data_IF_810536700602
#
_entry.id   IF_810536700602
#
_cell.length_a   1.000
_cell.length_b   1.000
_cell.length_c   1.000
_cell.angle_alpha   90.00
_cell.angle_beta   90.00
_cell.angle_gamma   90.00
#
_symmetry.space_group_name_H-M   'P 1'
#
loop_
_entity.id
_entity.type
_entity.pdbx_description
1 polymer ?
#
# COMPACT_ATOMS: atom_id res chain seq x y z
N UNK A 1 -8.89 -7.22 -10.22
CA UNK A 1 -9.08 -5.70 -10.33
C UNK A 1 -10.54 -5.50 -9.56
N UNK A 2 -11.16 -5.99 -9.23
CA UNK A 2 -12.73 -5.96 -8.26
C UNK A 2 -11.98 -5.33 -6.81
N UNK A 3 -11.35 -6.27 -6.03
CA UNK A 3 -11.17 -5.17 -4.73
C UNK A 3 -10.02 -4.23 -4.38
N UNK A 4 -9.91 -4.79 -5.52
CA UNK A 4 -8.90 -2.88 -6.08
C UNK A 4 -9.92 -1.65 -5.79
N UNK A 5 -11.34 -1.82 -6.91
CA UNK A 5 -12.18 -0.87 -7.32
C UNK A 5 -13.35 -0.74 -5.78
N UNK A 6 -12.94 -1.33 -5.18
CA UNK A 6 -14.01 -2.05 -4.06
C UNK A 6 -13.48 -0.86 -2.83
N UNK A 7 -12.04 -1.28 -2.49
CA UNK A 7 -11.12 -0.70 -1.47
C UNK A 7 -11.10 0.85 -1.91
N UNK A 8 -10.93 0.89 -2.96
CA UNK A 8 -9.47 1.92 -3.55
C UNK A 8 -10.76 2.86 -3.72
N UNK A 9 -11.86 2.94 -4.38
CA UNK A 9 -13.38 3.79 -4.45
C UNK A 9 -13.73 4.67 -3.54
N UNK A 10 -13.32 4.02 -2.15
CA UNK A 10 -14.18 4.19 -0.98
C UNK A 10 -13.76 5.96 -0.84
N UNK A 11 -14.46 6.68 -0.17
CA UNK A 11 -14.24 8.16 0.34
C UNK A 11 -12.86 8.03 0.59
N UNK A 12 -12.12 9.15 0.81
CA UNK A 12 -10.71 9.34 1.36
C UNK A 12 -10.80 9.83 3.15
N UNK A 13 -10.43 8.78 4.10
CA UNK A 13 -10.55 8.99 5.11
C UNK A 13 -9.00 8.50 6.08
N UNK A 14 -8.37 9.27 6.83
CA UNK A 14 -6.78 9.06 7.36
C UNK A 14 -7.70 7.69 8.07
N UNK A 15 -6.36 6.71 8.30
CA UNK A 15 -6.31 6.24 9.36
C UNK A 15 -7.18 4.81 8.55
N UNK A 16 -7.90 5.30 7.78
CA UNK A 16 -9.41 3.75 7.23
C UNK A 16 -9.62 3.85 5.88
N UNK A 17 -9.22 4.71 4.91
CA UNK A 17 -9.12 4.87 3.58
C UNK A 17 -8.29 5.94 2.61
N UNK A 18 -7.16 5.87 3.34
CA UNK A 18 -5.86 6.59 2.74
C UNK A 18 -4.96 5.69 1.74
N UNK A 19 -4.03 6.57 1.25
CA UNK A 19 -2.82 5.38 0.64
C UNK A 19 -2.47 4.50 1.02
N UNK A 20 -1.77 4.05 2.34
CA UNK A 20 -1.48 3.18 3.30
C UNK A 20 -2.48 2.16 3.55
N UNK A 21 -3.72 2.66 4.47
CA UNK A 21 -4.75 1.86 4.72
C UNK A 21 -5.47 1.47 3.79
N UNK A 22 -5.74 1.66 2.38
CA UNK A 22 -6.58 1.34 1.77
C UNK A 22 -5.63 0.58 1.04
N UNK A 23 -4.26 -0.35 0.35
CA UNK A 23 -3.22 -0.73 -0.33
C UNK A 23 -3.04 -1.79 0.58
N UNK A 24 -3.02 -1.79 1.91
CA UNK A 24 -3.04 -2.41 2.95
C UNK A 24 -3.99 -3.68 3.28
N UNK A 25 -5.55 -2.95 3.22
CA UNK A 25 -6.75 -3.54 2.57
C UNK A 25 -7.09 -4.34 1.46
N UNK A 26 -6.75 -4.25 0.48
CA UNK A 26 -6.49 -4.95 -0.67
C UNK A 26 -5.62 -5.86 -0.61
N UNK A 27 -4.31 -5.82 -0.21
CA UNK A 27 -3.36 -6.90 0.59
C UNK A 27 -3.65 -7.53 1.39
N UNK A 28 -4.67 -6.97 2.48
CA UNK A 28 -4.58 -8.09 3.71
C UNK A 28 -6.64 -8.78 2.68
N UNK A 29 -7.08 -8.22 1.94
CA UNK A 29 -8.21 -9.40 1.02
C UNK A 29 -7.87 -10.04 -0.24
N UNK A 30 -6.58 -9.62 -0.33
CA UNK A 30 -5.57 -10.98 -1.24
C UNK A 30 -5.11 -12.10 -0.65
N UNK A 31 -4.69 -11.88 0.40
CA UNK A 31 -3.42 -12.74 0.86
C UNK A 31 -3.85 -13.31 2.39
N UNK A 32 -4.48 -12.55 3.38
CA UNK A 32 -5.01 -12.76 4.32
C UNK A 32 -3.74 -12.04 5.13
N UNK A 33 -3.19 -11.15 4.77
CA UNK A 33 -1.94 -10.24 5.62
C UNK A 33 -2.05 -8.98 5.84
N UNK A 34 -2.69 -8.20 7.34
CA UNK A 34 -2.72 -6.86 7.39
C UNK A 34 -1.35 -6.33 8.14
N UNK A 35 -0.18 -5.88 6.80
CA UNK A 35 0.72 -4.89 7.04
C UNK A 35 0.56 -3.62 8.34
N UNK A 36 -0.89 -3.28 8.57
CA UNK A 36 -1.30 -2.25 9.07
C UNK A 36 -2.27 -2.37 10.18
N UNK A 37 -2.44 -3.94 10.62
CA UNK A 37 -3.13 -3.89 12.00
C UNK A 37 -2.92 -3.13 13.08
N UNK A 38 -1.46 -3.29 13.15
CA UNK A 38 -1.31 -2.90 14.86
C UNK A 38 -1.61 -0.98 14.53
N UNK A 39 -1.32 -0.71 13.75
CA UNK A 39 -1.77 0.78 13.23
C UNK A 39 -3.53 1.50 13.19
N UNK A 40 -3.99 0.30 12.67
CA UNK A 40 -6.07 0.71 13.12
C UNK A 40 -6.24 1.03 13.68
N UNK A 41 -6.89 1.89 13.55
CA UNK A 41 -7.64 3.20 14.64
C UNK A 41 -6.43 3.88 15.46
N UNK A 42 -5.33 3.67 15.06
CA UNK A 42 -4.20 4.76 15.82
C UNK A 42 -4.12 6.20 15.58
N UNK A 43 -4.80 6.34 13.90
CA UNK A 43 -4.51 7.95 13.81
C UNK A 43 -5.70 8.17 12.51
N UNK A 44 -6.32 9.25 12.55
CA UNK A 44 -6.81 10.23 11.86
C UNK A 44 -7.19 11.21 11.10
N UNK A 45 -5.62 11.46 11.35
CA UNK A 45 -5.56 12.88 10.56
C UNK A 45 -3.66 12.72 10.01
N UNK A 46 -3.42 13.48 9.02
CA UNK A 46 -2.09 13.38 8.57
C UNK A 46 -0.72 13.47 8.92
N UNK A 47 -0.94 14.60 10.00
CA UNK A 47 0.01 14.66 11.15
C UNK A 47 0.08 13.74 11.78
N UNK A 48 -0.81 12.94 12.46
CA UNK A 48 -0.70 11.69 12.88
C UNK A 48 -0.22 10.51 12.35
N UNK A 49 -0.41 10.70 11.15
CA UNK A 49 0.31 9.61 10.42
C UNK A 49 1.75 9.51 9.92
N UNK A 50 1.79 11.17 9.79
CA UNK A 50 3.51 11.66 9.55
C UNK A 50 4.15 11.09 11.29
N UNK A 51 3.57 11.14 12.06
CA UNK A 51 4.06 10.74 13.05
C UNK A 51 4.49 9.15 13.73
N UNK A 52 3.34 8.30 12.79
CA UNK A 52 3.52 6.86 13.08
C UNK A 52 4.46 6.03 12.08
N UNK A 53 4.99 7.28 11.22
CA UNK A 53 5.07 6.51 9.81
C UNK A 53 7.21 7.08 9.84
N UNK A 54 7.35 7.88 11.11
CA UNK A 54 8.61 8.61 10.95
C UNK A 54 8.93 9.21 9.75
N UNK A 55 10.32 9.71 9.94
CA UNK A 55 10.79 10.94 8.57
C UNK A 55 10.53 10.52 7.30
N UNK A 56 10.56 8.91 7.42
CA UNK A 56 10.68 7.47 5.97
C UNK A 56 9.79 7.19 5.91
N UNK A 57 8.81 7.66 5.00
CA UNK A 57 8.01 6.52 4.92
C UNK A 57 8.67 5.41 3.68
N UNK A 58 9.55 5.16 2.83
CA UNK A 58 10.12 3.76 2.68
C UNK A 58 10.29 3.12 3.38
N UNK A 59 11.55 3.79 4.31
CA UNK A 59 12.19 2.72 5.38
C UNK A 59 10.62 2.37 6.40
N UNK A 60 9.74 3.11 6.83
CA UNK A 60 9.00 2.50 6.94
C UNK A 60 8.02 1.35 7.14
N UNK A 61 7.31 1.57 5.52
CA UNK A 61 7.18 0.73 4.19
C UNK A 61 7.82 -0.37 4.23
N UNK A 62 9.07 -0.72 3.82
CA UNK A 62 9.74 -1.76 3.88
C UNK A 62 10.11 -2.60 5.64
N UNK A 63 10.19 -1.99 6.30
CA UNK A 63 10.12 -2.49 7.66
C UNK A 63 8.90 -3.60 8.12
N UNK A 64 7.65 -2.68 7.59
CA UNK A 64 6.27 -3.46 7.95
C UNK A 64 6.49 -4.82 6.91
N UNK A 65 6.63 -4.58 5.47
CA UNK A 65 6.67 -5.52 4.74
C UNK A 65 7.72 -6.86 5.34
N UNK A 66 8.88 -6.19 5.75
CA UNK A 66 9.76 -7.44 6.18
C UNK A 66 9.39 -8.09 7.59
N UNK A 67 8.87 -7.55 8.47
CA UNK A 67 7.90 -7.81 9.19
C UNK A 67 7.04 -8.93 9.41
N UNK A 68 5.93 -9.18 7.86
CA UNK A 68 5.35 -9.74 8.01
C UNK A 68 5.86 -10.53 6.57
N UNK A 69 6.90 -10.99 6.51
CA UNK A 69 7.43 -11.78 5.81
C UNK A 69 7.65 -12.12 4.19
N UNK A 70 7.09 -10.38 3.62
CA UNK A 70 7.41 -9.98 2.32
C UNK A 70 8.95 -9.92 2.08
N UNK A 71 9.05 -10.84 0.71
CA UNK A 71 10.14 -10.36 0.02
C UNK A 71 9.98 -9.49 -1.02
N UNK A 72 11.10 -8.38 -0.71
CA UNK A 72 11.17 -7.87 -1.98
C UNK A 72 11.35 -8.36 -3.60
N UNK A 73 10.86 -7.96 -4.49
CA UNK A 73 11.30 -8.32 -5.73
C UNK A 73 11.52 -7.52 -6.40
N UNK A 74 12.31 -7.47 -8.19
CA UNK A 74 12.60 -6.61 -8.71
C UNK A 74 11.60 -6.96 -10.17
N UNK A 75 10.84 -7.81 -10.16
CA UNK A 75 9.69 -7.86 -11.27
C UNK A 75 8.28 -7.95 -10.63
N UNK A 76 7.44 -7.31 -11.01
CA UNK A 76 6.19 -6.76 -10.00
C UNK A 76 5.39 -7.92 -10.78
N UNK A 77 4.79 -8.78 -9.35
CA UNK A 77 3.34 -9.82 -10.33
C UNK A 77 1.94 -8.80 -10.02
N UNK A 78 0.78 -9.75 -10.54
CA UNK A 78 -0.63 -8.97 -10.07
C UNK A 78 -0.86 -9.26 -8.35
N UNK A 79 -1.16 -8.53 -7.38
CA UNK A 79 -1.57 -8.33 -5.91
C UNK A 79 -0.23 -8.01 -5.31
N UNK A 80 0.93 -8.15 -5.65
CA UNK A 80 2.09 -7.15 -4.94
C UNK A 80 1.74 -5.42 -4.18
N UNK A 81 2.43 -5.73 -3.69
CA UNK A 81 2.28 -3.93 -2.66
C UNK A 81 3.86 -3.37 -3.06
N UNK A 82 3.65 -1.92 -3.28
CA UNK A 82 4.88 -1.58 -3.52
C UNK A 82 4.72 0.35 -3.14
N UNK A 83 5.96 1.08 -3.27
CA UNK A 83 6.06 2.14 -3.46
C UNK A 83 6.11 3.09 -4.70
N UNK A 84 4.59 3.69 -5.44
CA UNK A 84 4.92 4.48 -6.16
C UNK A 84 5.35 6.16 -6.05
N UNK A 85 5.74 6.65 -7.08
CA UNK A 85 5.52 7.77 -6.81
C UNK A 85 4.47 9.02 -7.23
N UNK A 86 4.13 9.95 -6.08
CA UNK A 86 2.96 10.87 -6.82
C UNK A 86 2.81 11.61 -6.44
N UNK A 87 2.25 12.58 -6.79
CA UNK A 87 2.12 14.49 -6.97
C UNK A 87 2.93 14.67 -5.50
N UNK A 88 2.32 13.77 -4.44
CA UNK A 88 3.18 14.51 -2.99
C UNK A 88 3.97 13.61 -2.18
N UNK A 89 4.55 13.25 -2.68
CA UNK A 89 5.90 12.13 -2.82
C UNK A 89 5.39 11.21 -2.75
N UNK A 90 6.19 9.57 -2.23
CA UNK A 90 5.56 8.23 -1.91
C UNK A 90 4.16 7.84 -1.55
N UNK A 91 3.70 7.10 -2.31
CA UNK A 91 2.24 6.56 -1.99
C UNK A 91 2.28 4.86 -1.99
N UNK A 92 1.91 4.42 -1.50
CA UNK A 92 1.58 2.22 -1.39
C UNK A 92 0.28 2.19 -2.36
N UNK A 93 0.69 1.49 -3.32
CA UNK A 93 -0.52 0.95 -4.44
C UNK A 93 0.17 -0.85 -4.51
N UNK A 94 -0.81 -1.16 -5.28
CA UNK A 94 -0.98 -2.47 -5.65
C UNK A 94 -0.88 -2.89 -6.70
N UNK A 95 -0.17 -3.50 -7.55
CA UNK A 95 0.25 -4.15 -8.90
C UNK A 95 -1.14 -4.82 -8.49
N UNK A 96 -1.63 -4.64 -10.06
CA UNK A 96 -2.98 -5.02 -11.07
C UNK A 96 -2.26 -5.87 -12.10
N UNK A 97 -1.10 -5.60 -12.72
CA UNK A 97 -0.30 -6.31 -13.67
C UNK A 97 1.27 -5.53 -13.33
N UNK A 98 2.09 -6.23 -14.22
CA UNK A 98 4.24 -6.07 -14.05
C UNK A 98 3.74 -4.38 -13.86
N UNK A 99 3.26 -3.88 -14.62
CA UNK A 99 3.26 -2.16 -15.02
C UNK A 99 1.99 -1.33 -14.87
N UNK A 100 1.12 -1.61 -14.22
CA UNK A 100 0.13 -1.03 -13.58
C UNK A 100 -0.15 -1.37 -12.45
N UNK A 101 -0.05 -0.10 -11.52
CA UNK A 101 0.03 0.19 -9.84
C UNK A 101 -1.17 0.99 -9.70
N UNK A 102 -2.05 0.34 -8.90
CA UNK A 102 -3.51 1.19 -8.18
C UNK A 102 -3.26 1.35 -7.00
N UNK A 103 -3.28 2.86 -6.69
CA UNK A 103 -3.18 3.55 -5.30
C UNK A 103 -4.14 4.82 -5.61
N UNK A 104 -4.43 4.84 -3.98
CA UNK A 104 -5.28 5.87 -3.27
C UNK A 104 -4.77 7.43 -3.74
N UNK A 105 -6.47 8.06 -3.94
CA UNK A 105 -6.50 9.15 -4.14
C UNK A 105 -7.50 9.94 -3.33
N UNK A 106 -7.62 10.97 -2.88
CA UNK A 106 -8.63 12.03 -2.45
C UNK A 106 -9.61 12.01 -3.29
N UNK A 107 -9.94 11.28 -4.61
CA UNK A 107 -10.91 11.61 -5.64
C UNK A 107 -11.23 9.77 -5.87
N UNK A 108 -10.53 8.89 -5.34
CA UNK A 108 -11.06 7.81 -5.63
C UNK A 108 -9.19 7.09 -5.95
N UNK A 109 -8.90 6.36 -7.14
CA UNK A 109 -7.85 6.09 -7.32
C UNK A 109 -7.05 6.54 -8.49
N UNK A 110 -5.67 6.36 -8.78
CA UNK A 110 -4.75 6.48 -9.15
C UNK A 110 -3.95 5.60 -9.67
N UNK A 111 -3.70 5.62 -11.32
CA UNK A 111 -2.38 4.36 -11.77
C UNK A 111 -0.91 5.06 -11.72
N UNK A 112 0.11 4.17 -11.55
CA UNK A 112 1.46 4.57 -11.81
C UNK A 112 1.50 3.73 -12.65
N UNK A 113 2.94 3.87 -13.39
CA UNK A 113 3.37 2.92 -14.70
C UNK A 113 4.81 1.87 -13.96
N UNK A 114 5.29 2.46 -13.14
CA UNK A 114 6.06 2.30 -12.34
C UNK A 114 6.53 1.84 -10.40
N UNK A 115 7.19 1.06 -9.63
CA UNK A 115 6.80 1.14 -8.30
C UNK A 115 8.59 1.21 -8.07
N UNK A 116 9.17 2.23 -7.38
CA UNK A 116 10.35 2.72 -6.70
C UNK A 116 10.46 1.25 -5.96
N UNK A 117 9.55 0.64 -5.23
CA UNK A 117 10.03 -0.74 -4.50
C UNK A 117 9.14 -1.70 -4.75
N UNK A 118 9.09 -2.98 -4.85
CA UNK A 118 8.02 -3.94 -4.40
C UNK A 118 8.03 -4.76 -3.66
N UNK A 119 7.23 -5.62 -2.96
CA UNK A 119 7.11 -6.32 -1.83
C UNK A 119 5.74 -7.45 -2.64
N UNK A 120 5.97 -8.52 -1.89
CA UNK A 120 5.06 -9.85 -2.83
C UNK A 120 5.08 -10.90 -1.33
N UNK A 121 4.61 -11.46 -1.29
CA UNK A 121 4.69 -13.32 -0.36
C UNK A 121 4.92 -13.71 -1.59
N UNK A 122 6.24 -14.39 -0.68
CA UNK A 122 7.09 -15.45 -1.22
C UNK A 122 6.43 -16.80 -2.50
N UNK A 123 6.79 -16.68 -3.44
CA UNK A 123 6.45 -18.59 -4.05
C UNK A 123 6.37 -19.42 -2.89
N UNK A 124 5.38 -20.27 -2.19
CA UNK A 124 5.38 -21.35 -1.83
C UNK A 124 5.97 -22.50 -3.08
N UNK A 125 7.20 -22.77 -2.70
CA UNK A 125 7.94 -24.16 -3.40
C UNK A 125 7.20 -25.33 -3.12
#
# INVERSE_FOLDING_TARGET
MRIVMEVMGRKWEWGVSDCTASACDVFLRLHGIDLMGRYRGAYSTARQALRIQGPDYAAFCHAQAVKHGLAAKDEAEPGDIGLVEGRYGLSLAIAVSPQVWTGKTEGGFATANAAVMTWGVPCRN
#
